data_IF_575566207109
#
_entry.id   IF_575566207109
#
_cell.length_a   1.000
_cell.length_b   1.000
_cell.length_c   1.000
_cell.angle_alpha   90.00
_cell.angle_beta   90.00
_cell.angle_gamma   90.00
#
_symmetry.space_group_name_H-M   'P 1'
#
loop_
_entity.id
_entity.type
_entity.pdbx_description
1 polymer ?
#
# COMPACT_ATOMS: atom_id res chain seq x y z
N UNK A 1 -25.25 -4.02 -4.69
CA UNK A 1 -24.81 -5.38 -4.02
C UNK A 1 -23.75 -3.86 -2.66
N UNK A 2 -23.79 -4.47 -1.46
CA UNK A 2 -23.19 -3.79 -0.28
C UNK A 2 -21.94 -4.82 0.13
N UNK A 3 -20.71 -4.25 0.39
CA UNK A 3 -19.52 -4.86 0.50
C UNK A 3 -19.38 -4.48 2.50
N UNK A 4 -18.97 -4.96 2.83
CA UNK A 4 -18.27 -4.72 3.97
C UNK A 4 -16.80 -4.87 4.31
N UNK A 5 -15.71 -4.20 4.67
CA UNK A 5 -14.16 -3.71 4.63
C UNK A 5 -14.34 -4.35 6.40
N UNK A 6 -13.56 -5.42 6.78
CA UNK A 6 -13.13 -4.98 8.50
C UNK A 6 -11.48 -4.78 8.24
N UNK A 7 -11.06 -3.51 8.92
CA UNK A 7 -9.77 -3.09 9.17
C UNK A 7 -9.91 -1.90 8.29
N UNK A 8 -8.69 -0.88 8.31
CA UNK A 8 -8.03 0.17 7.68
C UNK A 8 -6.70 -0.09 7.48
N UNK A 9 -6.42 -1.18 7.37
CA UNK A 9 -4.75 -1.59 6.48
C UNK A 9 -4.68 -1.33 4.92
N UNK A 10 -3.15 -1.20 4.43
CA UNK A 10 -2.98 -0.95 2.92
C UNK A 10 -4.21 -1.91 2.27
N UNK A 11 -4.48 -2.85 2.32
CA UNK A 11 -5.24 -3.93 1.28
C UNK A 11 -6.67 -3.60 1.56
N UNK A 12 -7.04 -3.16 3.00
CA UNK A 12 -8.91 -2.69 2.79
C UNK A 12 -8.72 -1.25 2.05
N UNK A 13 -8.17 -0.30 2.07
CA UNK A 13 -7.85 0.91 1.56
C UNK A 13 -8.22 0.74 -0.13
N UNK A 14 -6.81 -0.10 -0.60
CA UNK A 14 -6.83 -0.64 -2.07
C UNK A 14 -8.16 -1.10 -2.55
N UNK A 15 -8.46 -1.79 -1.85
CA UNK A 15 -9.97 -2.70 -2.48
C UNK A 15 -10.92 -1.65 -2.55
N UNK A 16 -11.00 -1.36 -1.12
CA UNK A 16 -12.19 0.16 -1.10
C UNK A 16 -11.92 1.42 -2.50
N UNK A 17 -10.57 1.65 -2.67
CA UNK A 17 -10.97 2.96 -3.64
C UNK A 17 -11.38 1.76 -5.14
N UNK A 18 -10.71 0.86 -5.29
CA UNK A 18 -10.70 0.16 -6.80
C UNK A 18 -12.25 -0.31 -6.60
N UNK A 19 -13.01 -1.01 -5.77
CA UNK A 19 -14.47 -1.22 -6.02
C UNK A 19 -15.51 -0.19 -5.77
N UNK A 20 -15.12 0.89 -5.23
CA UNK A 20 -16.13 2.15 -5.12
C UNK A 20 -16.06 2.74 -6.59
N UNK A 21 -14.46 2.89 -7.68
CA UNK A 21 -14.76 3.22 -9.12
C UNK A 21 -15.80 2.45 -9.88
N UNK A 22 -16.11 1.15 -8.95
CA UNK A 22 -16.91 0.20 -9.74
C UNK A 22 -18.21 0.56 -9.28
N UNK A 23 -18.84 1.45 -8.99
CA UNK A 23 -20.04 2.10 -8.01
C UNK A 23 -20.43 0.67 -6.94
N UNK A 24 -20.09 0.27 -6.61
CA UNK A 24 -20.34 -0.90 -5.00
C UNK A 24 -20.05 -0.30 -3.88
N UNK A 25 -21.00 -0.43 -3.23
CA UNK A 25 -21.46 0.32 -2.03
C UNK A 25 -20.56 -0.07 -0.87
N UNK A 26 -19.16 0.83 0.18
CA UNK A 26 -18.41 -0.11 0.87
C UNK A 26 -18.98 0.49 1.95
N UNK A 27 -18.48 -0.58 3.07
CA UNK A 27 -18.79 0.10 4.73
C UNK A 27 -17.41 -0.28 4.83
N UNK A 28 -16.26 0.57 5.64
CA UNK A 28 -15.10 0.14 6.09
C UNK A 28 -15.03 0.10 7.75
N UNK A 29 -14.79 -0.95 8.21
CA UNK A 29 -15.18 -0.78 9.95
C UNK A 29 -13.96 -0.61 10.42
N UNK A 30 -13.51 0.62 10.77
CA UNK A 30 -12.03 0.76 11.64
C UNK A 30 -12.14 0.86 13.56
N UNK A 31 -11.18 0.34 13.95
CA UNK A 31 -10.87 0.16 15.09
C UNK A 31 -9.97 1.78 15.79
N UNK A 32 -10.98 2.11 16.78
CA UNK A 32 -10.61 3.36 17.05
C UNK A 32 -9.33 3.64 17.43
N UNK A 33 -8.21 2.69 17.91
CA UNK A 33 -7.52 2.74 18.35
C UNK A 33 -6.05 2.85 18.00
N UNK A 34 -5.96 3.02 16.39
CA UNK A 34 -5.07 2.82 15.87
C UNK A 34 -3.90 4.23 15.92
N UNK A 35 -3.09 4.11 16.42
CA UNK A 35 -1.99 4.98 17.01
C UNK A 35 -1.19 4.83 15.78
N UNK A 36 -0.72 5.30 14.97
CA UNK A 36 0.53 5.33 13.87
C UNK A 36 1.49 4.94 14.19
N UNK A 37 1.93 4.13 15.09
CA UNK A 37 3.23 3.33 15.76
C UNK A 37 4.38 3.30 14.19
N UNK A 38 3.82 3.36 12.85
CA UNK A 38 4.92 3.07 11.67
C UNK A 38 5.57 3.92 10.53
N UNK A 39 5.68 5.16 11.48
CA UNK A 39 6.01 6.46 10.16
C UNK A 39 7.65 5.81 9.56
N UNK A 40 8.01 4.90 10.22
CA UNK A 40 9.63 4.12 9.53
C UNK A 40 9.45 3.09 8.69
N UNK A 41 8.59 2.64 8.58
CA UNK A 41 8.61 1.41 7.73
C UNK A 41 8.25 1.76 6.24
N UNK A 42 9.02 1.56 5.66
CA UNK A 42 8.84 1.03 3.93
C UNK A 42 8.63 0.31 3.17
N UNK A 43 7.86 0.05 2.08
CA UNK A 43 7.41 -1.48 1.52
C UNK A 43 8.26 -1.27 0.26
N UNK A 44 8.08 -2.08 -0.43
CA UNK A 44 9.12 -2.13 -1.50
C UNK A 44 7.67 -2.84 -2.38
N UNK A 45 7.48 -2.13 -3.72
CA UNK A 45 6.19 -2.49 -4.73
C UNK A 45 6.77 -3.02 -6.10
N UNK A 46 6.62 -4.04 -6.64
CA UNK A 46 7.27 -4.48 -7.64
C UNK A 46 6.68 -3.21 -9.10
N UNK A 47 6.97 -3.39 -9.97
CA UNK A 47 6.84 -2.58 -11.42
C UNK A 47 5.33 -3.38 -11.51
N UNK A 48 5.20 -4.53 -11.60
CA UNK A 48 3.45 -5.11 -11.75
C UNK A 48 2.68 -4.48 -10.97
N UNK A 49 2.89 -4.54 -9.73
CA UNK A 49 1.75 -4.16 -8.77
C UNK A 49 1.77 -2.53 -8.89
N UNK A 50 3.01 -1.54 -9.34
CA UNK A 50 3.04 -0.61 -9.76
C UNK A 50 2.03 -0.07 -10.94
N UNK A 51 2.18 -0.99 -11.92
CA UNK A 51 1.39 -0.56 -13.00
C UNK A 51 -0.08 -1.18 -13.07
N UNK A 52 -0.41 -2.11 -12.09
CA UNK A 52 -1.79 -2.57 -11.53
C UNK A 52 -2.42 -1.38 -10.53
N UNK A 53 -2.04 -0.99 -9.56
CA UNK A 53 -2.53 0.53 -9.11
C UNK A 53 -2.49 1.81 -9.84
N UNK A 54 -1.42 2.03 -10.59
CA UNK A 54 -1.84 3.16 -11.52
C UNK A 54 -3.60 2.51 -12.33
N UNK A 55 -3.64 1.33 -12.83
CA UNK A 55 -4.59 0.96 -13.73
C UNK A 55 -5.72 1.42 -12.80
N UNK A 56 -6.09 0.98 -12.07
CA UNK A 56 -6.76 1.16 -10.59
C UNK A 56 -7.05 2.84 -10.36
N UNK A 57 -6.41 3.46 -11.29
CA UNK A 57 -6.36 5.22 -10.65
C UNK A 57 -5.66 5.51 -9.53
N UNK A 58 -4.99 4.63 -8.53
CA UNK A 58 -4.35 4.81 -7.55
C UNK A 58 -2.71 5.37 -8.38
N UNK A 59 -2.59 6.50 -8.39
CA UNK A 59 -1.54 7.20 -9.29
C UNK A 59 -0.09 7.12 -7.90
N UNK A 60 0.83 6.55 -7.89
CA UNK A 60 1.72 6.91 -7.20
C UNK A 60 3.18 7.15 -7.53
N UNK A 61 3.18 8.23 -8.89
CA UNK A 61 4.23 8.86 -9.23
C UNK A 61 4.66 10.02 -8.43
N UNK A 62 5.99 10.62 -8.45
CA UNK A 62 6.31 10.95 -7.36
C UNK A 62 6.58 10.99 -6.10
N UNK A 63 5.91 9.83 -5.41
CA UNK A 63 5.83 9.18 -4.25
C UNK A 63 6.67 7.71 -4.04
N UNK A 64 7.19 7.51 -4.87
CA UNK A 64 7.96 5.72 -4.93
C UNK A 64 9.63 6.29 -5.12
N UNK A 65 10.71 5.63 -4.77
CA UNK A 65 12.13 5.69 -5.11
C UNK A 65 12.45 4.56 -6.19
N UNK A 66 12.28 4.53 -7.21
CA UNK A 66 12.92 3.23 -8.41
C UNK A 66 14.53 3.04 -7.47
N UNK A 67 14.67 1.18 -7.69
CA UNK A 67 15.37 0.53 -6.84
C UNK A 67 16.36 -0.27 -8.13
N UNK A 68 17.09 0.44 -8.98
CA UNK A 68 17.86 -0.09 -10.32
C UNK A 68 18.96 -1.47 -10.10
N UNK A 69 19.34 -1.30 -8.90
CA UNK A 69 21.07 -2.10 -8.45
C UNK A 69 20.81 -2.93 -6.85
N UNK A 70 21.21 -3.58 -7.02
CA UNK A 70 21.31 -4.75 -5.81
C UNK A 70 22.55 -5.41 -5.58
N UNK A 71 23.34 -5.07 -4.80
CA UNK A 71 24.51 -5.76 -4.96
C UNK A 71 25.13 -6.39 -3.29
N UNK A 72 25.24 -7.60 -3.02
CA UNK A 72 25.06 -8.61 -2.03
C UNK A 72 26.83 -8.43 -1.90
N UNK A 73 27.19 -8.53 -0.79
CA UNK A 73 28.61 -8.14 -0.64
C UNK A 73 29.01 -9.31 0.89
N UNK A 74 30.08 -10.44 0.67
CA UNK A 74 30.01 -11.00 1.32
C UNK A 74 30.62 -10.59 2.91
N UNK A 75 30.63 -10.48 4.32
CA UNK A 75 31.15 -9.93 5.42
C UNK A 75 32.75 -10.56 6.11
N UNK A 76 32.78 -11.67 5.53
CA UNK A 76 33.81 -12.92 6.19
C UNK A 76 35.04 -12.41 5.05
N UNK A 77 35.15 -11.73 4.06
CA UNK A 77 36.52 -11.73 3.43
C UNK A 77 36.57 -10.41 2.67
N UNK A 78 37.33 -9.51 2.78
CA UNK A 78 38.04 -8.30 2.10
C UNK A 78 36.42 -7.93 1.18
N UNK A 79 35.44 -7.84 1.30
CA UNK A 79 33.61 -6.84 0.98
C UNK A 79 34.10 -7.45 -0.89
N UNK A 80 34.30 -9.19 -1.03
CA UNK A 80 33.61 -9.22 -2.16
C UNK A 80 32.19 -9.31 -2.75
N UNK A 81 31.94 -8.95 -3.94
CA UNK A 81 30.97 -8.82 -3.96
C UNK A 81 30.24 -10.08 -4.87
N UNK A 82 29.19 -10.67 -4.13
CA UNK A 82 28.43 -12.10 -4.23
C UNK A 82 27.85 -12.54 -5.68
N UNK A 83 26.73 -11.55 -5.72
CA UNK A 83 25.69 -11.07 -5.84
C UNK A 83 24.99 -9.95 -6.52
N UNK A 84 25.20 -9.43 -7.98
CA UNK A 84 24.18 -8.34 -8.37
C UNK A 84 23.31 -8.26 -9.09
N UNK A 85 22.49 -7.70 -9.19
CA UNK A 85 20.83 -7.64 -9.77
C UNK A 85 20.95 -6.09 -10.42
N UNK A 86 20.88 -6.19 -11.70
CA UNK A 86 20.78 -4.72 -12.55
C UNK A 86 20.36 -5.18 -14.06
N UNK A 87 18.54 -4.98 -13.71
CA UNK A 87 18.24 -4.80 -14.95
C UNK A 87 18.15 -4.16 -16.17
N UNK A 88 18.04 -4.33 -17.24
CA UNK A 88 18.74 -3.75 -18.29
C UNK A 88 17.69 -2.71 -18.80
N UNK A 89 16.07 -2.57 -18.64
CA UNK A 89 15.60 -1.65 -18.91
C UNK A 89 14.93 -0.62 -18.13
N UNK A 90 14.23 -1.30 -16.88
CA UNK A 90 13.31 -1.58 -15.73
C UNK A 90 13.84 -1.07 -14.03
N UNK A 91 12.88 -0.68 -13.48
CA UNK A 91 13.94 -0.63 -11.95
C UNK A 91 13.13 -1.98 -11.33
N UNK A 92 14.29 -2.78 -10.59
CA UNK A 92 13.39 -3.95 -9.87
C UNK A 92 12.23 -4.07 -8.96
N UNK A 93 12.54 -3.09 -8.33
CA UNK A 93 11.20 -2.64 -7.68
C UNK A 93 11.35 -1.45 -7.37
N UNK A 94 9.99 -0.65 -6.78
CA UNK A 94 10.38 0.93 -6.04
C UNK A 94 9.82 0.43 -4.40
N UNK A 95 10.35 2.18 -3.26
CA UNK A 95 10.71 2.15 -2.39
C UNK A 95 9.76 3.09 -2.11
N UNK A 96 8.31 2.82 -0.96
CA UNK A 96 7.11 3.37 -0.43
C UNK A 96 7.78 3.68 0.54
N UNK A 97 7.75 5.03 1.46
CA UNK A 97 7.01 4.97 3.11
C UNK A 97 5.80 4.74 3.18
N UNK A 98 5.45 3.79 4.16
CA UNK A 98 4.16 3.07 4.27
C UNK A 98 3.18 3.87 4.53
N UNK A 99 3.43 5.28 5.68
CA UNK A 99 2.68 6.65 6.00
C UNK A 99 1.77 6.68 4.69
N UNK A 100 3.15 7.23 3.83
CA UNK A 100 2.73 8.28 2.44
C UNK A 100 1.72 8.03 1.87
N UNK A 101 1.91 6.41 1.64
CA UNK A 101 0.94 5.28 0.31
C UNK A 101 -0.63 5.05 1.42
N UNK A 102 -0.28 5.29 2.57
CA UNK A 102 -1.90 5.00 3.87
C UNK A 102 -2.83 6.24 3.47
N UNK A 103 -1.67 7.57 4.00
CA UNK A 103 -2.23 9.00 3.40
C UNK A 103 -2.91 9.11 1.87
N UNK A 104 -2.28 8.78 1.27
CA UNK A 104 -3.07 8.62 -0.04
C UNK A 104 -4.41 8.06 -0.23
N UNK A 105 -4.31 6.60 0.24
CA UNK A 105 -5.49 5.85 -0.12
C UNK A 105 -6.48 6.26 0.67
N UNK A 106 -5.95 6.88 2.12
CA UNK A 106 -7.17 7.53 2.56
C UNK A 106 -7.57 8.72 2.17
N UNK A 107 -6.88 9.83 1.41
CA UNK A 107 -7.07 10.64 0.72
C UNK A 107 -8.63 10.61 -0.32
N UNK A 108 -7.98 9.45 -1.10
CA UNK A 108 -8.55 9.16 -2.23
C UNK A 108 -10.23 8.79 -1.44
N UNK A 109 -10.08 7.40 -0.53
CA UNK A 109 -11.51 7.45 -0.31
C UNK A 109 -12.27 8.34 0.18
N UNK A 110 -11.87 9.33 1.09
CA UNK A 110 -12.47 10.56 1.59
C UNK A 110 -13.36 11.03 0.11
N UNK A 111 -12.76 11.21 -0.67
CA UNK A 111 -13.32 11.71 -2.08
C UNK A 111 -14.61 10.93 -3.01
N UNK A 112 -14.76 9.58 -2.38
CA UNK A 112 -15.50 8.28 -2.86
C UNK A 112 -16.80 8.38 -2.12
N UNK A 113 -18.11 8.79 -2.93
CA UNK A 113 -19.58 8.63 -2.81
C UNK A 113 -20.37 7.68 -2.24
N UNK A 114 -19.53 6.21 -2.83
CA UNK A 114 -19.73 5.06 -2.16
C UNK A 114 -19.39 4.25 -1.23
N UNK A 115 -18.15 4.77 -0.18
CA UNK A 115 -17.35 4.48 1.07
C UNK A 115 -18.06 5.32 2.05
N UNK A 116 -18.70 4.64 3.00
CA UNK A 116 -18.79 4.63 4.24
C UNK A 116 -17.89 4.40 4.99
N UNK A 117 -17.05 5.64 6.21
CA UNK A 117 -16.26 5.03 7.20
C UNK A 117 -17.19 4.53 8.62
N UNK A 118 -17.00 3.59 9.28
CA UNK A 118 -18.02 3.69 10.66
C UNK A 118 -16.83 2.83 11.34
N UNK A 119 -17.02 3.80 12.48
CA UNK A 119 -15.46 3.28 13.71
C UNK A 119 -16.53 2.50 15.04
N UNK A 120 -15.65 1.39 14.96
CA UNK A 120 -16.23 0.90 15.89
C UNK A 120 -14.89 -0.29 16.70
N UNK A 121 -16.00 -0.37 17.91
CA UNK A 121 -15.13 -1.28 18.95
C UNK A 121 -14.93 -2.39 18.76
N UNK A 122 -13.52 -3.31 19.16
CA UNK A 122 -13.95 -5.19 18.69
C UNK A 122 -14.78 -5.73 19.07
N UNK A 123 -15.44 -5.37 19.94
CA UNK A 123 -16.24 -6.16 21.07
C UNK A 123 -17.48 -6.56 20.37
N UNK A 124 -17.89 -5.39 18.83
CA UNK A 124 -19.02 -5.68 18.36
C UNK A 124 -19.08 -6.15 16.69
N UNK A 125 -17.61 -7.15 16.96
CA UNK A 125 -17.78 -7.75 15.55
C UNK A 125 -18.00 -9.11 16.28
N UNK A 126 -18.33 -9.34 17.01
CA UNK A 126 -18.28 -11.22 17.18
C UNK A 126 -19.38 -11.49 18.11
N UNK A 127 -20.46 -10.82 17.78
CA UNK A 127 -22.09 -11.36 18.29
C UNK A 127 -22.39 -11.34 17.63
#
# INVERSE_FOLDING_TARGET
MNICLIGHGITCLILGNILSDKNIKISIFEENKYKNKFNTRTLSITKNNLDFLKRENINLKNKVWPINNIKIFNTSSNKKEVLSFSPDKDSLFSLIKNYKLIDLLKKNIKKKKFIRKIKTSKNKFYK
#
